data_IF_406821473538
#
_entry.id   IF_406821473538
#
_cell.length_a   1.000
_cell.length_b   1.000
_cell.length_c   1.000
_cell.angle_alpha   90.00
_cell.angle_beta   90.00
_cell.angle_gamma   90.00
#
_symmetry.space_group_name_H-M   'P 1'
#
loop_
_entity.id
_entity.type
_entity.pdbx_description
1 polymer ?
#
# COMPACT_ATOMS: atom_id res chain seq x y z
N UNK A 1 -28.73 5.76 16.48
CA UNK A 1 -29.02 5.45 15.11
C UNK A 1 -28.54 4.87 14.30
N UNK A 2 -29.36 4.09 14.12
CA UNK A 2 -29.07 2.41 13.13
C UNK A 2 -28.97 3.25 11.69
N UNK A 3 -27.98 2.49 10.84
CA UNK A 3 -28.10 2.54 9.47
C UNK A 3 -28.81 2.07 8.89
N UNK A 4 -30.66 2.29 7.91
CA UNK A 4 -31.02 2.23 7.61
C UNK A 4 -30.56 0.65 6.80
N UNK A 5 -30.90 -0.20 6.38
CA UNK A 5 -30.92 -1.67 5.45
C UNK A 5 -31.34 -1.39 4.32
N UNK A 6 -32.42 -0.82 4.45
CA UNK A 6 -33.34 -0.49 2.88
C UNK A 6 -32.82 0.15 2.30
N UNK A 7 -31.59 1.15 2.31
CA UNK A 7 -31.45 1.93 1.89
C UNK A 7 -30.75 1.10 0.47
N UNK A 8 -30.52 1.66 -0.92
CA UNK A 8 -29.97 1.06 -2.21
C UNK A 8 -28.23 1.70 -1.47
N UNK A 9 -27.89 0.10 -2.28
CA UNK A 9 -26.23 0.19 -1.95
C UNK A 9 -26.22 1.52 -3.20
N UNK A 10 -24.94 2.24 -3.00
CA UNK A 10 -24.52 3.40 -3.94
C UNK A 10 -24.05 2.25 -5.37
N UNK A 11 -24.19 2.43 -6.44
CA UNK A 11 -23.92 1.78 -7.55
C UNK A 11 -21.96 2.15 -7.74
N UNK A 12 -21.36 1.75 -7.51
CA UNK A 12 -20.08 2.16 -8.13
C UNK A 12 -20.06 2.79 -9.03
N UNK A 13 -19.58 4.41 -8.88
CA UNK A 13 -18.88 4.71 -9.94
C UNK A 13 -17.63 4.44 -10.82
N UNK A 14 -17.72 4.52 -12.23
CA UNK A 14 -15.90 4.10 -12.69
C UNK A 14 -14.94 4.38 -12.24
N UNK A 15 -13.92 4.08 -12.49
CA UNK A 15 -12.61 4.21 -11.42
C UNK A 15 -12.26 5.56 -12.60
N UNK A 16 -12.43 5.30 -14.02
CA UNK A 16 -11.50 6.01 -15.09
C UNK A 16 -12.24 7.37 -14.99
N UNK A 17 -13.54 7.70 -14.14
CA UNK A 17 -14.03 8.92 -13.99
C UNK A 17 -13.77 9.82 -12.39
N UNK A 18 -12.69 8.78 -11.68
CA UNK A 18 -12.54 8.86 -10.81
C UNK A 18 -11.31 10.39 -10.38
N UNK A 19 -11.82 11.39 -10.07
CA UNK A 19 -11.26 12.63 -10.17
C UNK A 19 -9.92 12.50 -8.84
N UNK A 20 -10.12 11.73 -7.76
CA UNK A 20 -9.15 11.18 -6.53
C UNK A 20 -9.32 9.69 -6.07
N UNK A 21 -8.12 9.13 -6.67
CA UNK A 21 -8.38 7.79 -6.15
C UNK A 21 -7.13 7.31 -5.38
N UNK A 22 -7.81 6.53 -3.87
CA UNK A 22 -6.57 6.35 -3.21
C UNK A 22 -6.45 4.68 -3.20
N UNK A 23 -5.15 4.32 -3.47
CA UNK A 23 -5.13 3.32 -3.96
C UNK A 23 -4.22 2.49 -2.60
N UNK A 24 -4.71 1.47 -2.32
CA UNK A 24 -3.92 0.43 -1.17
C UNK A 24 -3.01 -0.25 -1.13
N UNK A 25 -2.01 -0.41 -1.18
CA UNK A 25 -0.94 -1.49 -1.68
C UNK A 25 -0.64 -2.25 -0.63
N UNK A 26 -1.39 -3.71 -0.27
CA UNK A 26 -0.77 -4.68 0.90
C UNK A 26 0.85 -5.18 0.81
N UNK A 27 0.90 -6.09 1.88
CA UNK A 27 2.67 -6.14 1.57
C UNK A 27 2.84 -7.30 0.95
N UNK A 28 1.55 -8.35 0.73
CA UNK A 28 1.99 -9.20 -0.40
C UNK A 28 2.42 -9.02 -1.71
N UNK A 29 1.76 -7.71 -2.07
CA UNK A 29 2.24 -6.77 -3.94
C UNK A 29 3.46 -6.12 -3.06
N UNK A 30 4.26 -5.62 -2.08
CA UNK A 30 5.01 -4.63 -2.01
C UNK A 30 6.12 -5.57 -1.54
N UNK A 31 6.21 -7.18 -1.29
CA UNK A 31 7.11 -7.84 -0.78
C UNK A 31 7.51 -9.49 -1.69
N UNK A 32 8.23 -9.36 -2.39
CA UNK A 32 8.46 -11.23 -2.91
C UNK A 32 8.66 -12.09 -1.64
N UNK A 33 8.60 -12.87 -2.97
CA UNK A 33 8.61 -14.62 -1.65
C UNK A 33 10.09 -14.55 -0.24
N UNK A 34 10.80 -13.94 -0.58
CA UNK A 34 11.77 -13.67 0.45
C UNK A 34 11.23 -12.80 1.95
N UNK A 35 9.86 -12.19 1.69
CA UNK A 35 9.27 -11.19 2.48
C UNK A 35 10.13 -9.54 2.39
N UNK A 36 11.10 -9.30 1.25
CA UNK A 36 12.20 -8.46 0.89
C UNK A 36 11.48 -7.19 -0.19
N UNK A 37 12.03 -6.21 -0.19
CA UNK A 37 11.21 -5.18 -1.18
C UNK A 37 10.81 -5.62 -2.63
N UNK A 38 9.87 -5.93 -3.13
CA UNK A 38 9.62 -6.12 -4.39
C UNK A 38 10.25 -4.68 -5.21
N UNK A 39 11.11 -4.18 -5.96
CA UNK A 39 11.63 -2.73 -5.99
C UNK A 39 11.17 -2.90 -7.93
N UNK A 40 10.74 -3.75 -8.43
CA UNK A 40 10.67 -3.87 -9.60
C UNK A 40 8.61 -3.32 -9.65
N UNK A 41 7.77 -4.33 -8.76
CA UNK A 41 6.63 -3.61 -8.84
C UNK A 41 6.46 -2.27 -8.53
N UNK A 42 7.53 -1.76 -7.33
CA UNK A 42 7.19 -0.60 -6.73
C UNK A 42 7.50 0.63 -8.13
N UNK A 43 9.01 0.12 -8.84
CA UNK A 43 9.13 1.37 -9.91
C UNK A 43 7.95 1.50 -10.97
N UNK A 44 6.83 0.19 -11.67
CA UNK A 44 6.33 0.14 -12.09
C UNK A 44 5.14 0.98 -11.82
N UNK A 45 4.42 1.01 -10.56
CA UNK A 45 3.79 1.32 -10.02
C UNK A 45 4.20 2.88 -9.92
N UNK A 46 5.17 3.41 -9.57
CA UNK A 46 5.11 5.00 -10.06
C UNK A 46 5.66 4.99 -11.29
N UNK A 47 5.62 4.68 -12.29
CA UNK A 47 5.35 5.24 -13.35
C UNK A 47 3.95 5.30 -14.12
N UNK A 48 3.51 4.37 -13.30
CA UNK A 48 1.61 4.37 -13.48
C UNK A 48 0.90 5.50 -12.86
N UNK A 49 1.11 5.69 -11.33
CA UNK A 49 0.81 6.89 -10.47
C UNK A 49 1.26 8.53 -11.32
N UNK A 50 2.73 8.52 -11.56
CA UNK A 50 3.03 9.44 -12.73
C UNK A 50 2.15 9.78 -13.90
N UNK A 51 1.46 9.19 -14.79
CA UNK A 51 1.15 9.10 -15.80
C UNK A 51 -0.43 9.42 -15.18
N UNK A 52 -1.17 8.95 -14.33
CA UNK A 52 -2.20 9.28 -13.84
C UNK A 52 -2.20 10.79 -13.19
N UNK A 53 -1.00 11.28 -12.47
CA UNK A 53 -0.73 12.14 -12.25
C UNK A 53 -0.63 13.84 -13.71
N UNK A 54 -0.31 13.60 -14.58
CA UNK A 54 -0.36 13.57 -16.03
C UNK A 54 -1.19 14.12 -16.23
N UNK A 55 -2.55 13.28 -16.42
CA UNK A 55 -3.95 13.22 -16.12
C UNK A 55 -5.04 14.03 -15.38
N UNK A 56 -4.25 14.90 -14.22
CA UNK A 56 -4.36 15.77 -13.46
C UNK A 56 -4.95 14.99 -12.52
N UNK A 57 -5.19 13.52 -12.35
CA UNK A 57 -6.14 12.78 -11.09
C UNK A 57 -5.11 12.96 -10.02
N UNK A 58 -5.71 13.17 -8.82
CA UNK A 58 -5.21 13.27 -7.03
C UNK A 58 -4.91 11.97 -6.62
N UNK A 59 -3.82 11.27 -6.94
CA UNK A 59 -3.09 10.08 -6.04
C UNK A 59 -2.81 10.00 -4.65
N UNK A 60 -3.45 9.48 -3.77
CA UNK A 60 -3.07 9.11 -2.25
C UNK A 60 -3.04 7.99 -2.31
N UNK A 61 -1.58 7.68 -1.53
CA UNK A 61 -0.71 6.07 -1.74
C UNK A 61 -0.78 5.74 -0.15
N UNK A 62 -1.85 4.44 0.36
CA UNK A 62 -1.70 3.69 1.57
C UNK A 62 -1.14 2.80 1.36
N UNK A 63 0.41 2.49 1.79
CA UNK A 63 1.50 1.53 1.59
C UNK A 63 1.06 0.69 3.38
N UNK A 64 1.08 -0.97 2.83
CA UNK A 64 2.18 -1.47 4.27
C UNK A 64 3.68 -1.64 3.85
N UNK A 65 4.20 -2.76 4.40
CA UNK A 65 5.92 -3.32 3.98
C UNK A 65 7.17 -2.53 4.73
N UNK A 66 6.63 -1.25 5.77
CA UNK A 66 7.94 -1.10 6.66
C UNK A 66 8.31 -2.05 7.36
N UNK A 67 7.82 -3.00 7.90
CA UNK A 67 8.57 -3.78 8.60
C UNK A 67 8.98 -4.92 7.78
N UNK A 68 9.00 -5.45 6.54
CA UNK A 68 9.83 -5.80 5.52
C UNK A 68 11.00 -5.13 5.20
N UNK A 69 10.73 -3.68 4.71
CA UNK A 69 11.57 -2.88 4.67
C UNK A 69 13.03 -2.58 5.60
N UNK A 70 12.26 -2.37 7.13
CA UNK A 70 13.58 -2.17 7.95
C UNK A 70 13.84 -3.34 8.04
N UNK A 71 13.39 -4.63 8.23
CA UNK A 71 14.12 -5.93 8.17
C UNK A 71 15.20 -6.29 7.28
N UNK A 72 14.78 -5.83 5.68
CA UNK A 72 15.88 -5.70 4.77
C UNK A 72 16.82 -4.63 5.40
N UNK A 73 16.78 -3.42 5.98
CA UNK A 73 17.06 -2.09 5.96
C UNK A 73 18.41 -2.78 7.40
N UNK A 74 17.91 -3.10 8.45
CA UNK A 74 18.41 -4.23 9.58
C UNK A 74 19.45 -5.17 9.67
N UNK A 75 19.39 -5.81 8.37
CA UNK A 75 20.38 -6.47 7.77
C UNK A 75 19.43 -8.08 8.69
N UNK A 76 18.43 -8.38 9.07
CA UNK A 76 17.51 -9.17 9.95
C UNK A 76 17.03 -10.27 9.30
N UNK A 77 17.58 -11.72 9.28
CA UNK A 77 17.41 -12.93 9.31
C UNK A 77 16.13 -13.30 8.74
N UNK A 78 15.18 -13.50 9.72
CA UNK A 78 13.79 -13.40 9.59
C UNK A 78 12.90 -11.80 10.21
N UNK A 79 11.67 -12.26 9.91
CA UNK A 79 10.60 -11.14 10.42
C UNK A 79 10.69 -11.97 11.95
N UNK A 80 10.54 -10.30 12.37
CA UNK A 80 10.63 -10.56 14.26
C UNK A 80 8.94 -10.70 13.81
N UNK A 81 8.66 -11.07 15.09
CA UNK A 81 6.95 -11.96 16.23
C UNK A 81 6.84 -10.85 17.15
N UNK A 82 7.93 -10.38 17.84
CA UNK A 82 7.59 -9.39 18.90
C UNK A 82 7.23 -8.33 18.75
N UNK A 83 6.22 -7.73 19.54
CA UNK A 83 5.84 -6.48 18.35
C UNK A 83 6.87 -5.00 18.95
N UNK A 84 7.36 -4.52 20.16
CA UNK A 84 8.70 -4.47 20.40
C UNK A 84 9.43 -3.93 19.06
N UNK A 85 10.52 -5.39 18.39
CA UNK A 85 11.23 -5.41 17.53
C UNK A 85 10.30 -5.45 16.21
N UNK A 86 9.20 -5.40 16.06
CA UNK A 86 8.22 -4.97 14.60
C UNK A 86 7.96 -4.14 14.43
N UNK A 87 7.85 -2.59 16.25
CA UNK A 87 7.98 -1.33 15.71
C UNK A 87 9.15 -0.88 15.37
N UNK A 88 10.10 -1.39 16.09
CA UNK A 88 11.81 -0.90 15.97
C UNK A 88 12.06 -1.16 14.02
N UNK A 89 11.88 -1.88 13.21
CA UNK A 89 11.49 -2.72 12.20
C UNK A 89 10.81 -1.51 11.32
N UNK A 90 9.51 -1.01 11.47
CA UNK A 90 8.72 -0.58 10.81
C UNK A 90 9.58 0.63 10.97
N UNK A 91 9.84 1.09 12.44
CA UNK A 91 10.41 2.64 12.41
C UNK A 91 11.82 2.84 11.59
N UNK A 92 12.68 1.70 11.14
CA UNK A 92 13.81 1.88 10.45
C UNK A 92 13.85 1.63 9.03
N UNK A 93 12.40 1.24 8.41
CA UNK A 93 12.20 0.69 7.17
C UNK A 93 10.62 2.24 6.83
#
# INVERSE_FOLDING_TARGET
MTPDASSPTPERQPLCEAQRIVVKLGTAVLTDQGATLERGFMHDFAALVSEAMDEQRQVIIVSSGSVAAGVEALGMTRRPTDVSEQQAAAASG
#
